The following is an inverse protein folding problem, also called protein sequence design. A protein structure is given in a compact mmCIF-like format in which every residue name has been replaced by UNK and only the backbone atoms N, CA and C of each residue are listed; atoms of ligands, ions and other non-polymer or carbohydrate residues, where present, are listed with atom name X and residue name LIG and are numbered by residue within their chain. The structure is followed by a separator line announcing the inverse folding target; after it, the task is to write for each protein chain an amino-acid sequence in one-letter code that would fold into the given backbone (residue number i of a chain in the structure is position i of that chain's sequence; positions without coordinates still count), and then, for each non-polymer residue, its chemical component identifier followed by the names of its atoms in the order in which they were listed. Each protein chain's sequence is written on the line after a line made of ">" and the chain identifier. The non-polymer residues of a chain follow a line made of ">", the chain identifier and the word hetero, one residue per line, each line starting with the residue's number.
data_IF_994912697444
#
_entry.id   IF_994912697444
#
_cell.length_a   1.000
_cell.length_b   1.000
_cell.length_c   1.000
_cell.angle_alpha   90.00
_cell.angle_beta   90.00
_cell.angle_gamma   90.00
#
_symmetry.space_group_name_H-M   'P 1'
#
loop_
_entity.id
_entity.type
_entity.pdbx_description
1 polymer ?
#
# COMPACT_ATOMS: atom_id res chain seq x y z
N UNK A 1 54.62 -25.77 -2.29
CA UNK A 1 54.34 -24.38 -3.26
C UNK A 1 53.34 -23.78 -1.97
N UNK A 2 53.76 -22.55 -2.12
CA UNK A 2 53.87 -21.51 -0.76
C UNK A 2 52.40 -20.79 -0.99
N UNK A 3 51.70 -21.07 0.63
CA UNK A 3 50.81 -19.82 0.92
C UNK A 3 50.85 -18.80 1.16
N UNK A 4 50.32 -17.63 0.44
CA UNK A 4 50.11 -16.28 1.12
C UNK A 4 49.05 -15.87 1.79
N UNK A 5 49.79 -15.28 3.38
CA UNK A 5 49.15 -15.01 4.16
C UNK A 5 48.88 -13.52 3.67
N UNK A 6 47.62 -12.80 3.00
CA UNK A 6 47.11 -11.55 2.82
C UNK A 6 46.66 -10.68 4.01
N UNK A 7 47.73 -10.21 4.70
CA UNK A 7 47.10 -9.17 5.89
C UNK A 7 46.35 -7.70 5.65
N UNK A 8 45.21 -7.48 6.43
CA UNK A 8 44.30 -6.70 6.38
C UNK A 8 45.02 -5.53 7.03
N UNK A 9 45.67 -4.21 6.29
CA UNK A 9 45.80 -3.04 7.11
C UNK A 9 44.85 -2.48 7.90
N UNK A 10 44.83 -2.13 8.87
CA UNK A 10 43.59 -1.41 10.24
C UNK A 10 44.17 0.52 10.13
N UNK A 11 42.84 0.86 10.76
CA UNK A 11 42.98 1.90 10.19
C UNK A 11 43.86 3.18 11.41
N UNK A 12 44.56 4.08 10.94
CA UNK A 12 45.36 4.78 11.78
C UNK A 12 44.45 6.11 11.20
N UNK A 13 44.07 6.90 11.93
CA UNK A 13 42.94 8.33 12.16
C UNK A 13 44.19 9.28 12.47
N UNK A 14 44.07 10.53 11.92
CA UNK A 14 45.05 11.67 12.05
C UNK A 14 44.29 13.21 11.90
N UNK A 15 44.16 14.02 12.65
CA UNK A 15 43.00 15.21 12.83
C UNK A 15 43.26 16.40 11.95
N UNK A 16 42.32 16.72 11.67
CA UNK A 16 42.14 18.18 11.01
C UNK A 16 42.82 19.21 10.78
N UNK A 17 42.75 19.75 9.66
CA UNK A 17 42.89 21.10 8.92
C UNK A 17 41.81 21.83 8.76
N UNK A 18 41.22 22.69 9.12
CA UNK A 18 39.89 23.45 9.13
C UNK A 18 40.81 24.54 8.18
N UNK A 19 40.07 24.46 6.76
CA UNK A 19 40.69 26.14 6.05
C UNK A 19 39.19 26.46 5.35
N UNK A 20 39.77 28.09 5.86
CA UNK A 20 38.22 28.68 5.69
C UNK A 20 37.10 28.51 4.51
N UNK A 21 35.87 28.66 4.57
CA UNK A 21 34.60 28.32 4.01
C UNK A 21 34.42 30.37 3.27
N UNK A 22 34.92 30.25 1.68
CA UNK A 22 34.35 31.55 1.35
C UNK A 22 33.23 31.40 0.58
N UNK A 23 32.41 32.03 1.02
CA UNK A 23 31.09 31.87 0.15
C UNK A 23 31.30 32.16 -1.48
N UNK A 24 31.54 31.66 -2.49
CA UNK A 24 31.14 31.43 -4.16
C UNK A 24 30.09 31.23 -3.85
N UNK A 25 28.89 31.99 -3.74
CA UNK A 25 27.60 31.10 -4.38
C UNK A 25 27.63 31.86 -6.08
N UNK A 26 28.37 31.68 -7.02
CA UNK A 26 28.11 31.56 -8.27
C UNK A 26 27.11 29.96 -8.73
N UNK A 27 25.69 31.38 -9.20
CA UNK A 27 24.58 30.05 -9.61
C UNK A 27 25.26 29.05 -10.50
N UNK A 28 25.21 27.57 -10.33
CA UNK A 28 25.34 26.85 -10.77
C UNK A 28 23.68 26.39 -11.74
N UNK A 29 23.61 27.05 -12.93
CA UNK A 29 22.24 26.66 -13.90
C UNK A 29 21.97 25.31 -13.91
N UNK A 30 21.48 24.28 -12.69
CA UNK A 30 20.91 23.23 -12.32
C UNK A 30 21.02 22.71 -14.08
N UNK A 31 21.48 21.44 -14.73
CA UNK A 31 21.19 21.26 -16.00
C UNK A 31 19.97 20.02 -15.48
N UNK A 32 18.57 19.95 -16.65
CA UNK A 32 17.66 18.96 -15.91
C UNK A 32 18.31 17.76 -15.72
N UNK A 33 17.79 17.00 -14.84
CA UNK A 33 18.56 15.90 -14.43
C UNK A 33 17.71 14.77 -15.57
N UNK A 34 18.31 14.02 -16.27
CA UNK A 34 18.32 13.23 -17.74
C UNK A 34 18.36 12.21 -16.68
N UNK A 35 17.32 11.57 -16.69
CA UNK A 35 17.29 9.64 -16.21
C UNK A 35 17.85 9.17 -17.24
N UNK A 36 18.75 7.97 -16.86
CA UNK A 36 18.99 7.32 -17.69
C UNK A 36 18.22 5.95 -18.44
N UNK A 37 18.22 5.82 -19.97
CA UNK A 37 16.99 5.10 -20.23
C UNK A 37 17.54 3.59 -19.54
N UNK A 38 16.59 3.27 -18.34
CA UNK A 38 17.08 1.70 -17.81
C UNK A 38 16.23 0.99 -18.98
N UNK A 39 16.93 -0.29 -19.20
CA UNK A 39 16.30 -1.52 -19.88
C UNK A 39 15.55 -2.04 -19.87
N UNK A 40 14.40 -1.72 -20.35
CA UNK A 40 12.75 -1.93 -20.48
C UNK A 40 12.93 -3.97 -20.32
N UNK A 41 12.19 -4.12 -18.94
CA UNK A 41 12.02 -5.39 -18.65
C UNK A 41 10.91 -5.84 -19.11
N UNK A 42 10.81 -6.97 -19.51
CA UNK A 42 9.16 -8.12 -20.46
C UNK A 42 8.78 -9.09 -19.58
N UNK A 43 7.61 -9.37 -19.26
CA UNK A 43 7.44 -10.75 -19.02
C UNK A 43 7.53 -12.12 -19.80
N UNK A 44 7.58 -12.95 -19.16
CA UNK A 44 7.99 -13.98 -19.83
C UNK A 44 6.70 -14.88 -20.22
N UNK A 45 5.62 -14.30 -19.39
CA UNK A 45 4.61 -15.26 -19.42
C UNK A 45 3.44 -14.94 -20.45
N UNK A 46 3.53 -13.35 -20.43
CA UNK A 46 2.36 -13.10 -21.68
C UNK A 46 2.84 -12.07 -22.40
N UNK A 47 2.17 -11.44 -23.60
CA UNK A 47 2.68 -10.34 -24.33
C UNK A 47 1.68 -8.87 -24.15
N UNK A 48 1.31 -8.94 -23.26
CA UNK A 48 -0.24 -7.77 -22.93
C UNK A 48 0.54 -6.42 -23.31
N UNK A 49 2.14 -6.30 -22.61
CA UNK A 49 2.66 -5.21 -22.64
C UNK A 49 4.09 -4.78 -23.33
N UNK A 50 3.75 -4.63 -25.04
CA UNK A 50 4.86 -4.55 -25.98
C UNK A 50 5.89 -3.86 -25.73
N UNK A 51 5.50 -2.21 -24.80
CA UNK A 51 5.97 -1.30 -24.60
C UNK A 51 7.24 -1.74 -23.41
N UNK A 52 7.26 -2.59 -22.77
CA UNK A 52 7.44 -3.18 -21.30
C UNK A 52 7.59 -2.42 -19.82
N UNK A 53 8.08 -3.04 -19.14
CA UNK A 53 8.15 -2.69 -18.16
C UNK A 53 9.44 -1.61 -17.74
N UNK A 54 9.11 -0.22 -16.89
CA UNK A 54 9.90 0.16 -16.55
C UNK A 54 11.08 0.32 -15.48
N UNK A 55 10.71 -0.93 -14.81
CA UNK A 55 11.33 -1.59 -13.53
C UNK A 55 10.98 -2.99 -12.95
N UNK A 56 11.80 -3.74 -12.43
CA UNK A 56 11.64 -5.05 -12.36
C UNK A 56 10.73 -4.97 -11.47
N UNK A 57 10.03 -3.90 -10.51
CA UNK A 57 8.91 -4.35 -9.23
C UNK A 57 7.79 -4.15 -10.19
N UNK A 58 7.50 -3.16 -11.41
CA UNK A 58 6.48 -3.26 -12.32
C UNK A 58 6.13 -4.56 -13.02
N UNK A 59 7.08 -5.33 -13.50
CA UNK A 59 6.70 -6.78 -13.45
C UNK A 59 6.36 -7.73 -12.53
N UNK A 60 7.31 -7.09 -11.86
CA UNK A 60 6.85 -8.41 -10.21
C UNK A 60 5.24 -7.77 -10.16
N UNK A 61 4.73 -7.09 -9.84
CA UNK A 61 3.68 -6.37 -10.13
C UNK A 61 2.66 -7.10 -10.72
N UNK A 62 2.71 -6.99 -11.95
CA UNK A 62 2.09 -7.59 -13.14
C UNK A 62 2.18 -9.27 -13.02
N UNK A 63 3.30 -9.62 -13.17
CA UNK A 63 3.60 -11.23 -12.30
C UNK A 63 2.37 -11.54 -11.31
N UNK A 64 2.58 -10.80 -10.25
CA UNK A 64 1.90 -11.47 -9.43
C UNK A 64 -0.05 -10.90 -9.83
N UNK A 65 -0.28 -10.02 -10.41
CA UNK A 65 -1.85 -9.15 -10.50
C UNK A 65 -2.47 -10.42 -11.43
N UNK A 66 -1.06 -10.70 -12.58
CA UNK A 66 -1.78 -11.81 -14.04
C UNK A 66 -1.01 -12.65 -14.20
N UNK A 67 -0.63 -13.80 -13.28
CA UNK A 67 0.09 -14.93 -13.22
C UNK A 67 0.15 -15.55 -11.98
N UNK A 68 -0.47 -15.11 -10.90
CA UNK A 68 -0.59 -15.78 -9.87
C UNK A 68 -1.36 -17.00 -9.99
N UNK A 69 -0.50 -18.31 -9.98
CA UNK A 69 -1.78 -19.37 -9.92
C UNK A 69 -1.83 -19.48 -8.98
N UNK A 70 -3.16 -19.86 -9.09
CA UNK A 70 -4.03 -20.66 -7.79
C UNK A 70 -5.51 -20.10 -7.04
N UNK A 71 -6.36 -20.29 -6.35
CA UNK A 71 -7.01 -19.80 -5.58
C UNK A 71 -6.39 -18.84 -4.54
N UNK A 72 -6.96 -17.73 -4.35
CA UNK A 72 -6.48 -16.70 -3.22
C UNK A 72 -7.45 -16.48 -2.30
N UNK A 73 -7.08 -16.75 -0.97
CA UNK A 73 -7.30 -16.27 0.24
C UNK A 73 -7.93 -14.68 0.00
N UNK A 74 -9.14 -15.05 0.18
CA UNK A 74 -10.28 -13.84 0.22
C UNK A 74 -10.58 -13.63 1.95
N UNK A 75 -10.72 -12.26 2.66
CA UNK A 75 -11.73 -11.93 3.40
C UNK A 75 -12.74 -11.19 3.22
N UNK A 76 -14.03 -10.97 3.73
CA UNK A 76 -15.28 -10.66 3.65
C UNK A 76 -15.54 -10.14 4.91
N UNK A 77 -16.13 -9.02 4.67
CA UNK A 77 -16.57 -8.38 6.34
C UNK A 77 -18.31 -8.87 6.20
N UNK A 78 -18.65 -9.74 7.35
CA UNK A 78 -20.18 -10.11 7.68
C UNK A 78 -20.26 -9.70 8.63
N UNK A 79 -22.29 -9.89 8.54
CA UNK A 79 -22.60 -9.26 10.22
C UNK A 79 -23.49 -10.61 10.86
N UNK A 80 -23.01 -10.94 11.72
CA UNK A 80 -23.91 -12.37 12.17
C UNK A 80 -24.77 -11.63 13.30
N UNK A 81 -24.82 -10.32 13.40
CA UNK A 81 -26.15 -10.14 14.10
C UNK A 81 -27.27 -10.88 13.69
N UNK A 82 -28.30 -10.54 14.86
CA UNK A 82 -29.75 -11.31 14.16
C UNK A 82 -30.60 -10.33 13.32
N UNK A 83 -30.46 -8.85 13.43
CA UNK A 83 -30.65 -7.51 12.61
C UNK A 83 -30.04 -7.55 11.51
N UNK A 84 -28.55 -8.21 11.65
CA UNK A 84 -27.94 -8.09 9.87
C UNK A 84 -28.02 -6.19 9.96
N UNK A 85 -28.12 -5.18 10.97
CA UNK A 85 -28.22 -3.73 10.70
C UNK A 85 -26.82 -3.21 10.66
N UNK A 86 -25.98 -3.58 11.01
CA UNK A 86 -24.75 -3.18 11.77
C UNK A 86 -23.55 -2.73 10.30
N UNK A 87 -23.59 -3.74 9.25
CA UNK A 87 -22.79 -3.49 8.18
C UNK A 87 -23.89 -3.02 7.09
N UNK A 88 -24.86 -2.89 7.17
CA UNK A 88 -26.15 -2.64 6.08
C UNK A 88 -25.96 -0.81 5.74
N UNK A 89 -25.41 0.05 5.97
CA UNK A 89 -25.14 1.02 5.87
C UNK A 89 -24.23 1.68 5.57
N UNK A 90 -22.90 0.73 5.10
CA UNK A 90 -21.56 0.86 4.54
C UNK A 90 -21.65 0.19 2.69
N UNK A 91 -21.44 0.87 2.32
CA UNK A 91 -21.27 0.68 0.66
C UNK A 91 -20.41 -0.46 0.42
N UNK A 92 -19.29 -0.74 1.31
CA UNK A 92 -18.08 -1.66 1.02
C UNK A 92 -18.77 -2.77 1.80
N UNK A 93 -19.24 -2.74 2.83
CA UNK A 93 -19.15 -3.90 3.17
C UNK A 93 -20.94 -4.52 1.94
N UNK A 94 -22.14 -3.85 2.30
CA UNK A 94 -22.88 -4.25 1.35
C UNK A 94 -22.42 -4.84 0.07
N UNK A 95 -21.62 -4.67 -0.53
CA UNK A 95 -21.31 -5.01 -1.71
C UNK A 95 -20.01 -6.47 -1.25
N UNK A 96 -19.84 -6.78 -0.59
CA UNK A 96 -18.92 -7.73 -0.37
C UNK A 96 -17.40 -7.73 -0.77
N UNK A 97 -16.85 -6.26 0.01
CA UNK A 97 -15.62 -6.23 -1.03
C UNK A 97 -14.98 -7.03 0.14
N UNK A 98 -14.22 -7.45 -1.06
CA UNK A 98 -13.18 -9.07 -0.82
C UNK A 98 -11.33 -7.85 -0.22
N UNK A 99 -11.13 -8.43 1.01
CA UNK A 99 -10.29 -8.00 1.48
C UNK A 99 -8.81 -8.75 1.14
N UNK A 100 -7.56 -8.78 0.91
CA UNK A 100 -5.99 -9.81 0.51
C UNK A 100 -6.00 -10.36 1.75
N UNK A 101 -5.71 -9.66 3.55
CA UNK A 101 -5.54 -10.24 4.27
C UNK A 101 -6.85 -9.78 5.71
N UNK A 102 -6.90 -10.70 6.41
CA UNK A 102 -7.95 -10.55 7.61
C UNK A 102 -7.73 -9.02 8.30
N UNK A 103 -6.86 -8.39 8.69
CA UNK A 103 -6.64 -7.28 9.18
C UNK A 103 -6.67 -6.27 8.49
N UNK A 104 -6.88 -6.43 7.40
CA UNK A 104 -7.31 -5.21 6.36
C UNK A 104 -8.82 -5.08 6.13
N UNK A 105 -9.47 -6.18 6.79
CA UNK A 105 -11.03 -6.23 6.71
C UNK A 105 -11.20 -5.54 8.22
N UNK A 106 -10.30 -6.24 9.27
CA UNK A 106 -10.78 -5.49 10.48
C UNK A 106 -10.27 -4.27 10.69
N UNK A 107 -9.46 -3.49 9.97
CA UNK A 107 -8.71 -1.99 10.29
C UNK A 107 -9.90 -1.65 9.24
N UNK A 108 -10.72 -1.97 8.06
CA UNK A 108 -11.59 -1.50 7.78
C UNK A 108 -13.24 -1.08 8.81
N UNK A 109 -13.72 -2.48 9.79
CA UNK A 109 -14.30 -2.33 10.67
C UNK A 109 -14.04 -1.25 11.72
N UNK A 110 -12.82 -1.35 12.21
CA UNK A 110 -12.37 -0.52 13.25
C UNK A 110 -12.74 0.54 12.74
N UNK A 111 -12.15 1.51 11.97
CA UNK A 111 -12.41 2.72 11.21
C UNK A 111 -13.64 3.57 10.76
N UNK A 112 -14.80 1.99 10.27
CA UNK A 112 -16.11 2.65 9.62
C UNK A 112 -16.74 2.44 10.61
N UNK A 113 -16.97 1.28 11.20
CA UNK A 113 -18.07 0.74 12.03
C UNK A 113 -17.87 0.96 13.22
N UNK A 114 -16.57 0.98 14.24
CA UNK A 114 -16.36 0.61 15.56
C UNK A 114 -16.02 2.20 16.25
N UNK A 115 -15.41 2.83 15.28
CA UNK A 115 -14.99 4.13 15.45
C UNK A 115 -14.83 4.99 14.66
N UNK A 116 -16.00 5.35 13.92
CA UNK A 116 -16.15 6.14 13.04
C UNK A 116 -15.88 7.73 13.34
N UNK A 117 -15.01 8.64 12.58
CA UNK A 117 -14.32 9.69 12.27
C UNK A 117 -15.47 11.12 11.74
N UNK A 118 -16.40 11.62 12.88
CA UNK A 118 -16.92 12.84 12.74
C UNK A 118 -16.18 13.75 11.67
N UNK A 119 -16.70 14.28 10.46
CA UNK A 119 -15.80 15.05 9.41
C UNK A 119 -16.22 16.56 10.22
N UNK A 120 -14.82 17.02 10.50
CA UNK A 120 -14.67 18.76 10.42
C UNK A 120 -13.93 18.59 11.25
N UNK A 121 -13.44 20.39 11.89
CA UNK A 121 -12.77 20.57 12.75
C UNK A 121 -12.77 19.44 14.42
N UNK A 122 -13.77 19.46 14.69
CA UNK A 122 -14.07 18.81 16.22
C UNK A 122 -13.73 17.28 15.94
N UNK A 123 -13.11 16.61 14.73
CA UNK A 123 -12.63 15.39 14.43
C UNK A 123 -11.13 14.76 14.78
N UNK A 124 -10.47 15.85 14.77
CA UNK A 124 -8.86 16.23 15.18
C UNK A 124 -8.58 15.56 16.62
N UNK A 125 -9.48 16.04 17.68
CA UNK A 125 -8.87 15.79 18.88
C UNK A 125 -9.47 14.41 18.93
N UNK A 126 -10.39 13.98 18.35
CA UNK A 126 -11.06 12.38 18.94
C UNK A 126 -9.88 11.31 18.12
N UNK A 127 -9.16 11.78 17.44
CA UNK A 127 -7.82 10.97 16.86
C UNK A 127 -7.22 10.49 17.33
N UNK A 128 -6.82 11.12 18.58
CA UNK A 128 -5.34 10.83 19.40
C UNK A 128 -5.89 10.22 20.59
N UNK A 129 -7.04 9.63 20.85
CA UNK A 129 -7.26 9.22 22.22
C UNK A 129 -8.05 7.96 21.83
N UNK A 130 -8.46 7.31 20.04
CA UNK A 130 -8.58 6.27 20.04
C UNK A 130 -7.71 5.17 19.73
N UNK A 131 -8.79 4.34 20.62
CA UNK A 131 -8.29 2.75 20.77
C UNK A 131 -8.34 2.02 19.28
N UNK A 132 -7.56 2.19 18.62
CA UNK A 132 -7.81 1.79 16.36
C UNK A 132 -7.62 0.01 16.96
N UNK A 133 -7.53 -0.43 17.94
CA UNK A 133 -7.26 -2.29 18.24
C UNK A 133 -8.34 -2.57 18.87
N UNK A 134 -9.38 -1.56 19.20
CA UNK A 134 -10.67 -1.76 19.97
C UNK A 134 -11.72 -2.20 18.91
N UNK A 135 -12.56 -3.39 18.32
CA UNK A 135 -12.08 -4.47 19.35
C UNK A 135 -11.31 -5.85 18.71
N UNK A 136 -10.63 -6.18 19.76
CA UNK A 136 -9.70 -7.48 19.57
C UNK A 136 -9.90 -7.96 17.78
N UNK A 137 -8.89 -8.58 17.53
CA UNK A 137 -8.51 -9.42 16.25
C UNK A 137 -9.28 -10.51 16.55
N UNK A 138 -9.46 -11.39 17.36
CA UNK A 138 -10.14 -12.93 17.36
C UNK A 138 -11.80 -12.71 17.35
N UNK A 139 -12.24 -11.36 17.96
CA UNK A 139 -13.46 -11.19 18.03
C UNK A 139 -13.90 -10.72 16.89
N UNK A 140 -13.15 -10.08 16.05
CA UNK A 140 -13.48 -9.38 14.38
C UNK A 140 -13.62 -10.65 13.11
N UNK A 141 -12.90 -11.82 14.04
CA UNK A 141 -12.62 -13.33 13.26
C UNK A 141 -13.93 -14.06 13.29
N UNK A 142 -13.86 -14.04 14.90
CA UNK A 142 -15.12 -15.02 14.84
C UNK A 142 -16.63 -14.29 14.29
N UNK A 143 -17.08 -13.09 14.51
CA UNK A 143 -18.62 -13.06 13.97
C UNK A 143 -18.98 -11.84 12.70
N UNK A 144 -17.79 -11.30 12.66
CA UNK A 144 -17.87 -9.84 11.76
C UNK A 144 -16.68 -10.56 10.42
N UNK A 145 -15.71 -11.54 10.48
CA UNK A 145 -14.93 -11.60 9.11
C UNK A 145 -15.42 -13.45 8.45
N UNK A 146 -15.53 -13.22 6.90
CA UNK A 146 -15.23 -14.65 7.09
C UNK A 146 -13.90 -14.67 5.69
N UNK A 147 -13.27 -16.04 5.80
CA UNK A 147 -12.51 -16.31 4.69
C UNK A 147 -13.33 -16.95 3.74
N UNK A 148 -12.92 -16.33 2.69
CA UNK A 148 -13.31 -16.92 1.06
C UNK A 148 -12.59 -17.05 0.10
N UNK A 149 -12.81 -18.14 -0.86
CA UNK A 149 -11.71 -18.49 -1.61
C UNK A 149 -11.75 -17.71 -2.99
N UNK A 150 -11.40 -16.80 -3.44
CA UNK A 150 -11.57 -16.06 -4.35
C UNK A 150 -10.59 -16.57 -5.84
N UNK A 151 -11.63 -16.74 -6.95
CA UNK A 151 -11.18 -17.52 -7.94
C UNK A 151 -11.28 -16.42 -9.47
N UNK A 152 -9.70 -16.58 -10.10
CA UNK A 152 -9.29 -15.49 -10.73
C UNK A 152 -10.84 -14.42 -11.84
N UNK A 153 -11.91 -15.10 -11.46
CA UNK A 153 -12.52 -14.66 -12.46
C UNK A 153 -13.58 -13.39 -10.89
N UNK A 154 -13.41 -13.61 -10.21
CA UNK A 154 -13.89 -12.61 -9.10
C UNK A 154 -13.55 -11.23 -8.44
N UNK A 155 -11.44 -11.51 -8.97
CA UNK A 155 -10.96 -10.47 -8.94
C UNK A 155 -10.88 -8.94 -9.91
N UNK A 156 -11.64 -9.29 -11.06
CA UNK A 156 -12.07 -8.37 -12.18
C UNK A 156 -13.12 -7.53 -11.58
N UNK A 157 -14.48 -7.66 -11.02
CA UNK A 157 -15.07 -6.83 -9.79
C UNK A 157 -14.64 -6.20 -8.78
N UNK A 158 -13.42 -6.39 -8.25
CA UNK A 158 -12.87 -5.75 -7.21
C UNK A 158 -12.25 -4.76 -7.19
N UNK A 159 -12.12 -4.72 -8.92
CA UNK A 159 -10.47 -4.09 -9.01
C UNK A 159 -11.26 -2.20 -10.21
N UNK A 160 -12.43 -2.06 -10.04
CA UNK A 160 -13.39 -1.06 -10.31
C UNK A 160 -13.29 -0.02 -9.31
N UNK A 161 -12.78 -0.46 -8.26
CA UNK A 161 -13.31 0.48 -6.92
C UNK A 161 -12.36 1.19 -6.79
N UNK A 162 -11.23 1.64 -7.16
CA UNK A 162 -10.35 3.04 -7.05
C UNK A 162 -10.76 4.33 -8.12
N UNK A 163 -12.34 4.51 -7.65
CA UNK A 163 -12.56 6.30 -8.08
C UNK A 163 -13.20 6.86 -7.13
N UNK A 164 -12.53 7.74 -7.44
CA UNK A 164 -13.17 9.00 -6.48
C UNK A 164 -13.89 9.05 -5.21
N UNK A 165 -13.02 9.70 -3.87
CA UNK A 165 -13.44 10.45 -3.40
C UNK A 165 -12.19 12.16 -3.21
N UNK A 166 -12.44 13.35 -3.64
CA UNK A 166 -13.73 14.05 -3.69
C UNK A 166 -13.47 15.57 -4.40
N UNK A 167 -14.50 15.94 -4.77
CA UNK A 167 -14.63 17.23 -5.80
C UNK A 167 -15.63 17.62 -6.58
N UNK A 168 -16.82 17.74 -6.37
CA UNK A 168 -17.92 17.93 -7.05
C UNK A 168 -18.28 19.54 -6.26
N UNK A 169 -17.47 20.51 -6.56
CA UNK A 169 -17.83 21.80 -6.43
C UNK A 169 -18.07 22.56 -8.00
N UNK A 170 -19.53 22.92 -7.83
CA UNK A 170 -20.43 23.71 -8.90
C UNK A 170 -20.17 25.19 -8.94
N UNK A 171 -19.67 25.23 -9.82
CA UNK A 171 -19.49 27.08 -10.20
C UNK A 171 -20.86 27.33 -11.25
N UNK A 172 -21.16 28.29 -11.42
CA UNK A 172 -21.71 30.15 -10.54
C UNK A 172 -22.89 30.41 -10.66
N UNK A 173 -23.50 30.77 -9.30
CA UNK A 173 -24.26 31.62 -9.97
C UNK A 173 -23.88 33.26 -8.77
#
# INVERSE_FOLDING_TARGET
>A
MSEAIVRRPESSGENSKVLDRVNAVESLSKAPYIRPQVSKVYCSKCNQYPNGFRSINELKRHTSRVHSSGPRKGFICIDTSPNKDFLFKCKTCKEGKVYAMDYNAAAHLRRVHFHPIRRGKQGQEDKKNRRMDEPAMEHLKQYWIKEVEITETDELASRDQQDVSEGEERSPV
#
